data_IF_727610818381
#
_entry.id   IF_727610818381
#
_cell.length_a   1.000
_cell.length_b   1.000
_cell.length_c   1.000
_cell.angle_alpha   90.00
_cell.angle_beta   90.00
_cell.angle_gamma   90.00
#
_symmetry.space_group_name_H-M   'P 1'
#
loop_
_entity.id
_entity.type
_entity.pdbx_description
1 polymer ?
#
# COMPACT_ATOMS: atom_id res chain seq x y z
N UNK A 1 -4.32 -3.60 23.44
CA UNK A 1 -5.69 -3.31 22.35
C UNK A 1 -3.98 -2.93 21.54
N UNK A 2 -3.65 -3.76 20.75
CA UNK A 2 -2.44 -3.29 19.78
C UNK A 2 -2.86 -2.68 17.74
N UNK A 3 -2.63 -1.58 18.36
CA UNK A 3 -2.68 -0.69 17.09
C UNK A 3 -1.21 -0.29 16.41
N UNK A 4 -0.33 -1.10 16.35
CA UNK A 4 0.94 -1.11 15.98
C UNK A 4 0.83 -1.79 14.61
N UNK A 5 2.33 -0.75 13.89
CA UNK A 5 2.07 -1.81 12.71
C UNK A 5 2.49 -3.03 12.20
N UNK A 6 3.26 -3.40 13.46
CA UNK A 6 4.41 -4.68 13.15
C UNK A 6 2.84 -5.44 13.67
N UNK A 7 1.25 -5.61 13.85
CA UNK A 7 0.81 -6.51 14.02
C UNK A 7 -0.54 -6.53 12.99
N UNK A 8 -0.42 -5.26 12.04
CA UNK A 8 -1.23 -4.79 11.28
C UNK A 8 -2.04 -6.45 9.73
N UNK A 9 -0.50 -6.84 9.38
CA UNK A 9 -0.73 -7.90 8.66
C UNK A 9 -1.04 -9.28 9.29
N UNK A 10 -0.85 -9.10 10.78
CA UNK A 10 -1.48 -10.56 11.60
C UNK A 10 -2.90 -10.97 11.77
N UNK A 11 -3.04 -9.67 11.45
CA UNK A 11 -4.99 -9.90 11.66
C UNK A 11 -6.00 -10.16 10.69
N UNK A 12 -5.84 -10.18 9.18
CA UNK A 12 -6.14 -10.48 8.21
C UNK A 12 -6.08 -12.16 8.22
N UNK A 13 -4.49 -12.57 8.29
CA UNK A 13 -4.29 -13.76 8.27
C UNK A 13 -4.84 -14.56 9.47
N UNK A 14 -4.99 -14.45 10.28
CA UNK A 14 -5.47 -15.02 11.81
C UNK A 14 -6.91 -15.08 11.65
N UNK A 15 -7.62 -14.31 10.67
CA UNK A 15 -9.07 -14.80 10.78
C UNK A 15 -9.84 -15.22 9.45
N UNK A 16 -8.93 -14.52 8.01
CA UNK A 16 -9.43 -14.63 7.12
C UNK A 16 -8.37 -15.70 5.77
N UNK A 17 -7.34 -16.25 6.63
CA UNK A 17 -6.58 -17.31 6.03
C UNK A 17 -5.52 -16.34 4.95
N UNK A 18 -5.96 -15.33 4.54
CA UNK A 18 -5.34 -14.79 3.66
C UNK A 18 -4.85 -13.53 3.55
N UNK A 19 -3.28 -12.82 3.32
CA UNK A 19 -3.32 -11.64 3.67
C UNK A 19 -4.16 -10.18 3.02
N UNK A 20 -5.00 -10.47 1.69
CA UNK A 20 -5.47 -9.68 1.21
C UNK A 20 -6.67 -10.16 0.55
N UNK A 21 -7.76 -10.25 0.78
CA UNK A 21 -8.92 -11.11 -0.02
C UNK A 21 -9.38 -10.16 -0.87
N UNK A 22 -8.68 -8.88 -1.89
CA UNK A 22 -8.80 -7.91 -2.85
C UNK A 22 -8.28 -8.53 -4.09
N UNK A 23 -8.79 -8.60 -4.95
CA UNK A 23 -8.34 -9.60 -6.33
C UNK A 23 -8.24 -8.10 -7.51
N UNK A 24 -6.65 -7.82 -6.96
CA UNK A 24 -6.52 -6.49 -7.70
C UNK A 24 -6.16 -7.37 -9.54
N UNK A 25 -6.19 -8.14 -9.75
CA UNK A 25 -5.83 -8.63 -11.08
C UNK A 25 -7.21 -7.84 -11.96
N UNK A 26 -8.41 -7.76 -11.13
CA UNK A 26 -9.29 -7.20 -12.23
C UNK A 26 -9.26 -5.79 -11.81
N UNK A 27 -8.63 -4.83 -11.74
CA UNK A 27 -8.36 -3.63 -11.04
C UNK A 27 -8.12 -2.95 -12.74
N UNK A 28 -7.32 -3.60 -13.83
CA UNK A 28 -6.94 -2.68 -14.89
C UNK A 28 -8.46 -2.60 -15.83
N UNK A 29 -9.21 -3.56 -15.55
CA UNK A 29 -10.58 -3.86 -16.48
C UNK A 29 -11.03 -2.24 -16.92
N UNK A 30 -11.24 -1.41 -15.88
CA UNK A 30 -11.60 -0.20 -16.21
C UNK A 30 -11.07 1.04 -17.24
N UNK A 31 -9.52 0.57 -16.54
CA UNK A 31 -8.83 1.09 -17.40
C UNK A 31 -8.79 1.11 -18.99
N UNK A 32 -8.84 -0.93 -19.36
CA UNK A 32 -9.12 -0.93 -20.67
C UNK A 32 -10.44 -0.43 -21.05
N UNK A 33 -11.32 -0.33 -20.27
CA UNK A 33 -12.89 0.00 -20.92
C UNK A 33 -12.69 1.49 -21.01
N UNK A 34 -11.80 2.10 -20.50
CA UNK A 34 -11.58 4.03 -20.75
C UNK A 34 -10.61 3.94 -22.02
N UNK A 35 -9.81 2.83 -22.48
CA UNK A 35 -9.12 3.10 -23.45
C UNK A 35 -7.36 3.77 -23.26
N UNK A 36 -7.58 3.20 -21.88
CA UNK A 36 -6.30 4.26 -21.05
C UNK A 36 -4.98 2.52 -22.08
N UNK A 37 -3.72 2.96 -22.30
CA UNK A 37 -2.66 2.15 -22.69
C UNK A 37 -1.72 2.79 -22.22
N UNK A 38 -1.47 3.92 -21.56
CA UNK A 38 0.23 4.85 -20.78
C UNK A 38 -0.84 5.46 -19.52
N UNK A 39 -0.11 5.42 -18.33
CA UNK A 39 -0.32 6.30 -17.21
C UNK A 39 1.43 7.16 -17.06
N UNK A 40 1.30 8.35 -17.55
CA UNK A 40 3.02 9.13 -17.21
C UNK A 40 2.83 9.31 -15.56
N UNK A 41 2.19 9.22 -14.80
CA UNK A 41 1.96 9.29 -13.34
C UNK A 41 1.27 8.28 -12.47
N UNK A 42 1.46 7.09 -11.89
CA UNK A 42 1.19 6.08 -11.36
C UNK A 42 1.38 6.54 -9.72
N UNK A 43 0.43 7.27 -9.34
CA UNK A 43 0.23 7.58 -7.49
C UNK A 43 0.05 6.21 -7.00
N UNK A 44 1.03 5.57 -6.54
CA UNK A 44 1.04 4.43 -5.57
C UNK A 44 1.85 3.33 -4.93
N UNK A 45 2.50 3.32 -4.00
CA UNK A 45 3.04 2.33 -2.96
C UNK A 45 3.09 1.22 -3.67
N UNK A 46 1.86 0.63 -3.84
CA UNK A 46 1.31 -0.96 -4.17
C UNK A 46 2.19 -1.65 -5.35
N UNK A 47 2.75 -2.22 -5.42
CA UNK A 47 3.38 -3.90 -6.07
C UNK A 47 2.19 -4.37 -6.50
N UNK A 48 1.23 -4.89 -5.83
CA UNK A 48 0.17 -5.60 -6.42
C UNK A 48 -0.50 -4.73 -7.25
N UNK A 49 -0.93 -4.20 -7.14
CA UNK A 49 -1.37 -2.27 -8.14
C UNK A 49 -0.74 -2.57 -9.29
N UNK A 50 0.35 -2.20 -9.30
CA UNK A 50 1.91 -1.74 -10.16
C UNK A 50 1.95 -2.77 -11.29
N UNK A 51 1.91 -4.35 -11.09
CA UNK A 51 1.89 -5.40 -11.39
C UNK A 51 0.54 -5.62 -12.19
N UNK A 52 -0.28 -5.50 -11.70
CA UNK A 52 -1.74 -5.59 -12.11
C UNK A 52 -1.75 -5.05 -13.62
N UNK A 53 -1.60 -3.50 -13.71
CA UNK A 53 -1.58 -2.69 -14.47
C UNK A 53 -0.59 -2.81 -15.64
N UNK A 54 0.84 -3.05 -15.58
CA UNK A 54 2.01 -3.35 -16.43
C UNK A 54 1.20 -4.68 -17.13
N UNK A 55 1.13 -5.58 -15.86
CA UNK A 55 1.05 -7.02 -16.76
C UNK A 55 -0.59 -6.98 -17.84
N UNK A 56 -1.19 -6.07 -18.05
CA UNK A 56 -2.25 -5.71 -18.59
C UNK A 56 -2.06 -5.12 -19.42
N UNK A 57 -0.47 -4.79 -20.17
CA UNK A 57 -0.53 -4.15 -21.05
C UNK A 57 -0.60 -2.77 -21.08
N UNK A 58 -0.80 -2.08 -19.78
CA UNK A 58 -0.80 -0.56 -19.99
C UNK A 58 0.24 -0.33 -19.25
N UNK A 59 1.43 1.12 -20.10
CA UNK A 59 2.56 1.71 -19.68
C UNK A 59 2.18 2.63 -18.21
N UNK A 60 3.36 2.15 -17.83
CA UNK A 60 3.50 3.26 -16.48
C UNK A 60 4.97 4.18 -16.98
N UNK A 61 5.24 5.21 -16.68
CA UNK A 61 6.16 6.08 -17.13
C UNK A 61 6.89 6.29 -15.80
N UNK A 62 6.09 6.46 -14.91
CA UNK A 62 6.47 7.16 -13.77
C UNK A 62 5.95 6.82 -12.41
N UNK A 63 6.24 5.85 -11.96
CA UNK A 63 5.56 5.61 -10.50
C UNK A 63 5.78 6.25 -9.48
N UNK A 64 4.76 6.88 -8.55
CA UNK A 64 4.75 8.59 -7.46
C UNK A 64 4.65 7.72 -6.00
N UNK A 65 5.53 7.90 -5.00
CA UNK A 65 5.03 7.82 -3.90
C UNK A 65 4.20 8.54 -3.52
N UNK A 66 3.40 8.69 -2.88
CA UNK A 66 1.89 9.38 -2.01
C UNK A 66 2.75 10.04 -1.32
N UNK A 67 2.56 11.76 -1.13
CA UNK A 67 3.51 12.39 -0.11
C UNK A 67 2.91 11.92 1.37
N UNK A 68 3.75 12.39 2.15
CA UNK A 68 3.21 11.87 3.63
C UNK A 68 2.22 12.96 4.49
N UNK A 69 1.95 14.02 3.48
CA UNK A 69 1.29 15.39 3.96
C UNK A 69 0.00 14.68 3.62
N UNK A 70 -0.50 13.72 2.55
CA UNK A 70 -1.67 13.37 1.52
C UNK A 70 -2.06 11.92 2.62
N UNK A 71 -1.16 11.39 3.49
CA UNK A 71 -1.69 10.36 4.42
C UNK A 71 -2.22 10.54 5.51
N UNK A 72 -3.69 10.17 5.26
CA UNK A 72 -4.55 10.37 6.36
C UNK A 72 -3.98 10.06 7.85
N UNK A 73 -4.16 10.28 8.99
CA UNK A 73 -3.54 9.87 9.99
C UNK A 73 -3.90 8.56 10.25
N UNK A 74 -5.27 7.91 9.88
CA UNK A 74 -5.81 6.62 10.16
C UNK A 74 -5.02 5.70 9.05
N UNK A 75 -4.49 6.28 8.01
CA UNK A 75 -3.65 5.21 7.24
C UNK A 75 -2.03 5.13 7.45
N UNK A 76 -1.50 5.80 8.25
CA UNK A 76 -0.43 6.20 8.61
C UNK A 76 0.80 4.86 9.15
N UNK A 77 -0.23 4.07 10.02
CA UNK A 77 -0.01 2.78 10.60
C UNK A 77 0.24 1.92 9.19
N UNK A 78 -1.16 1.92 8.48
CA UNK A 78 -0.65 0.73 7.23
C UNK A 78 0.39 1.27 6.11
N UNK A 79 0.80 2.32 5.84
CA UNK A 79 1.71 3.04 5.20
C UNK A 79 2.95 2.55 5.45
N UNK A 80 3.23 3.18 6.99
CA UNK A 80 4.64 2.09 7.51
C UNK A 80 4.46 0.53 7.60
N UNK A 81 3.71 0.01 7.66
CA UNK A 81 3.52 -1.67 7.68
C UNK A 81 3.45 -1.84 6.31
N UNK A 82 3.40 -0.88 5.60
CA UNK A 82 3.85 -1.39 3.59
C UNK A 82 5.10 -0.84 3.59
N UNK A 83 5.59 0.41 3.81
CA UNK A 83 7.37 0.66 4.00
C UNK A 83 7.74 -0.44 4.25
N UNK A 84 7.57 -1.02 5.43
CA UNK A 84 8.63 -2.20 6.29
C UNK A 84 8.77 -3.09 5.53
N UNK A 85 7.57 -3.63 4.98
CA UNK A 85 7.47 -4.79 4.06
C UNK A 85 8.29 -4.59 2.19
N UNK A 86 8.64 -3.32 1.95
CA UNK A 86 9.59 -3.61 0.92
C UNK A 86 8.95 -2.59 -0.12
N UNK A 87 7.95 -1.90 0.16
CA UNK A 87 6.80 -1.66 -0.49
C UNK A 87 7.68 -0.11 -1.42
N UNK A 88 7.20 0.47 -2.73
CA UNK A 88 8.42 1.52 -3.45
C UNK A 88 8.00 2.78 -2.43
N UNK A 89 8.98 3.54 -2.35
CA UNK A 89 9.15 4.57 -1.83
C UNK A 89 10.50 5.36 -2.23
N UNK A 90 10.44 6.66 -2.86
CA UNK A 90 11.43 7.36 -3.57
C UNK A 90 12.27 7.95 -2.09
N UNK A 91 12.17 7.59 -1.26
CA UNK A 91 13.30 7.60 -0.39
C UNK A 91 13.67 6.23 0.58
N UNK A 92 14.78 5.75 0.07
CA UNK A 92 15.18 4.18 0.87
C UNK A 92 15.78 4.59 2.23
N UNK A 93 14.69 5.00 3.25
CA UNK A 93 15.08 5.37 4.71
C UNK A 93 13.82 4.05 5.35
N UNK A 94 15.12 2.82 5.28
CA UNK A 94 14.60 1.63 6.19
C UNK A 94 14.16 2.15 7.54
N UNK A 95 13.09 2.54 8.00
CA UNK A 95 12.88 2.22 9.56
C UNK A 95 13.01 0.92 9.98
N UNK A 96 13.64 1.70 10.81
CA UNK A 96 14.37 0.17 11.66
C UNK A 96 12.92 -0.56 12.64
N UNK A 97 13.17 -1.78 12.76
CA UNK A 97 11.73 -2.35 14.10
C UNK A 97 11.39 -1.61 14.87
N UNK A 98 12.70 -1.01 16.04
CA UNK A 98 12.27 0.10 16.80
C UNK A 98 11.36 1.62 16.22
N UNK A 99 11.23 2.04 15.24
CA UNK A 99 10.69 3.11 14.79
C UNK A 99 9.33 2.62 14.62
N UNK A 100 9.15 1.57 13.82
CA UNK A 100 7.88 0.69 13.41
C UNK A 100 7.38 0.97 14.48
N UNK A 101 7.61 -0.13 15.92
CA UNK A 101 6.85 -0.29 17.12
C UNK A 101 6.21 1.48 17.63
N UNK A 102 6.84 2.33 17.00
CA UNK A 102 6.41 3.52 17.95
C UNK A 102 4.98 4.26 16.74
N UNK A 103 5.30 3.79 15.59
CA UNK A 103 3.78 4.01 14.86
C UNK A 103 2.49 3.46 15.19
N UNK A 104 1.82 4.38 16.11
CA UNK A 104 0.24 3.52 16.44
C UNK A 104 -0.34 4.10 15.70
N UNK A 105 -1.91 3.48 15.80
CA UNK A 105 -2.85 4.10 15.22
C UNK A 105 -3.59 4.77 15.91
N UNK A 106 -5.09 4.82 15.88
CA UNK A 106 -5.99 6.14 17.15
C UNK A 106 -6.06 5.10 18.16
N UNK A 107 -5.71 6.23 19.38
CA UNK A 107 -6.34 5.98 20.18
C UNK A 107 -7.84 6.03 20.38
N UNK A 108 -8.55 4.58 20.27
CA UNK A 108 -10.30 4.79 20.40
C UNK A 108 -10.35 4.87 21.86
N UNK A 109 -10.32 5.75 22.46
CA UNK A 109 -11.00 6.06 23.59
C UNK A 109 -12.83 5.64 23.66
N UNK A 110 -13.13 4.53 24.32
CA UNK A 110 -13.90 3.91 24.82
C UNK A 110 -14.83 4.81 25.52
#
# INVERSE_FOLDING_TARGET
GGDSANAYFNRTECVAGVQDIRFQELMPDVLHWLGIKRIDRFVSMSDMKYNAIVQSSIEIIQRIAIPENLIPADAQVEIAAKKAAGYYTDNTTELDAIALAQVQGRGLAD
#
